data_IF_959532264048
#
_entry.id   IF_959532264048
#
_cell.length_a   1.000
_cell.length_b   1.000
_cell.length_c   1.000
_cell.angle_alpha   90.00
_cell.angle_beta   90.00
_cell.angle_gamma   90.00
#
_symmetry.space_group_name_H-M   'P 1'
#
loop_
_entity.id
_entity.type
_entity.pdbx_description
1 polymer ?
#
# COMPACT_ATOMS: atom_id res chain seq x y z
N UNK A 1 37.63 -19.46 -46.44
CA UNK A 1 36.63 -18.78 -45.57
C UNK A 1 35.82 -18.83 -46.08
N UNK A 2 34.64 -20.01 -45.86
CA UNK A 2 33.12 -20.30 -46.19
C UNK A 2 32.38 -19.72 -44.97
N UNK A 3 31.66 -19.27 -44.99
CA UNK A 3 30.37 -18.81 -44.15
C UNK A 3 29.51 -20.29 -44.09
N UNK A 4 29.81 -21.11 -42.69
CA UNK A 4 29.50 -22.26 -42.90
C UNK A 4 27.79 -22.55 -42.03
N UNK A 5 27.57 -21.47 -41.80
CA UNK A 5 26.18 -21.22 -41.17
C UNK A 5 24.80 -20.11 -41.96
N UNK A 6 23.75 -20.15 -42.07
CA UNK A 6 23.01 -19.33 -42.33
C UNK A 6 22.23 -19.38 -41.61
N UNK A 7 21.67 -17.94 -41.91
CA UNK A 7 20.80 -17.39 -41.00
C UNK A 7 19.65 -16.51 -41.30
N UNK A 8 18.32 -17.45 -42.15
CA UNK A 8 17.13 -17.09 -42.29
C UNK A 8 16.77 -15.70 -41.54
N UNK A 9 16.75 -14.83 -41.63
CA UNK A 9 16.04 -13.67 -40.64
C UNK A 9 15.25 -13.16 -41.58
N UNK A 10 14.08 -13.83 -41.40
CA UNK A 10 12.73 -13.68 -42.12
C UNK A 10 12.07 -12.64 -41.29
N UNK A 11 11.55 -11.36 -41.89
CA UNK A 11 11.04 -10.84 -40.99
C UNK A 11 9.74 -10.37 -40.85
N UNK A 12 8.92 -11.70 -41.99
CA UNK A 12 7.54 -11.91 -41.52
C UNK A 12 6.85 -13.04 -41.30
N UNK A 13 7.39 -14.24 -40.50
CA UNK A 13 6.48 -15.44 -40.75
C UNK A 13 6.76 -15.28 -38.94
N UNK A 14 5.65 -15.54 -38.41
CA UNK A 14 5.66 -16.43 -37.11
C UNK A 14 5.45 -17.80 -37.68
N UNK A 15 6.60 -18.71 -38.30
CA UNK A 15 6.84 -19.95 -38.66
C UNK A 15 7.10 -20.56 -37.43
N UNK A 16 6.49 -21.63 -37.03
CA UNK A 16 6.42 -22.49 -35.91
C UNK A 16 8.10 -23.05 -35.90
N UNK A 17 8.54 -23.84 -34.71
CA UNK A 17 9.76 -24.17 -34.81
C UNK A 17 9.27 -26.07 -35.24
N UNK A 18 10.13 -26.67 -35.80
CA UNK A 18 9.43 -27.86 -36.16
C UNK A 18 11.28 -28.81 -36.02
N UNK A 19 11.49 -29.57 -35.20
CA UNK A 19 12.47 -30.18 -35.20
C UNK A 19 12.47 -31.91 -35.35
N UNK A 20 13.52 -32.10 -36.04
CA UNK A 20 13.07 -33.79 -36.04
C UNK A 20 14.61 -34.41 -35.87
N UNK A 21 14.92 -35.48 -34.72
CA UNK A 21 16.19 -35.81 -34.49
C UNK A 21 16.07 -37.43 -35.14
N UNK A 22 16.98 -37.88 -36.24
CA UNK A 22 17.36 -38.97 -36.59
C UNK A 22 18.61 -39.63 -36.04
N UNK A 23 18.06 -41.05 -36.12
CA UNK A 23 19.12 -41.89 -36.11
C UNK A 23 19.38 -42.70 -34.72
N UNK A 24 20.32 -43.91 -34.89
CA UNK A 24 20.07 -44.47 -33.31
C UNK A 24 20.64 -43.60 -32.49
N UNK A 25 20.57 -43.60 -30.69
CA UNK A 25 19.52 -44.54 -30.27
C UNK A 25 18.00 -44.59 -30.81
N UNK A 26 17.68 -43.80 -31.45
CA UNK A 26 15.84 -43.57 -31.28
C UNK A 26 15.57 -44.50 -32.65
N UNK A 27 14.85 -45.53 -32.08
CA UNK A 27 13.93 -46.46 -32.82
C UNK A 27 13.15 -45.50 -33.87
N UNK A 28 12.81 -44.74 -34.06
CA UNK A 28 12.18 -43.75 -35.34
C UNK A 28 12.63 -42.32 -34.96
N UNK A 29 12.71 -41.55 -36.10
CA UNK A 29 12.42 -40.01 -36.16
C UNK A 29 11.68 -39.67 -35.38
N UNK A 30 11.82 -38.53 -34.48
CA UNK A 30 10.71 -38.17 -33.59
C UNK A 30 10.64 -36.85 -33.80
N UNK A 31 9.70 -36.33 -34.20
CA UNK A 31 9.45 -34.90 -34.26
C UNK A 31 8.67 -33.67 -33.12
N UNK A 32 9.33 -33.04 -32.88
CA UNK A 32 8.91 -31.79 -31.76
C UNK A 32 8.49 -30.41 -32.64
N UNK A 33 7.28 -29.53 -32.14
CA UNK A 33 6.77 -28.95 -32.84
C UNK A 33 6.82 -27.58 -30.98
N UNK A 34 7.03 -26.52 -31.57
CA UNK A 34 6.71 -25.11 -31.04
C UNK A 34 6.14 -24.44 -31.57
N UNK A 35 4.80 -24.05 -31.12
CA UNK A 35 4.19 -22.91 -31.74
C UNK A 35 4.88 -20.81 -31.12
N UNK A 36 5.46 -20.71 -32.38
CA UNK A 36 6.59 -19.28 -31.94
C UNK A 36 7.41 -19.23 -33.05
N UNK A 37 8.51 -17.98 -32.82
CA UNK A 37 9.20 -17.54 -33.76
C UNK A 37 9.99 -18.69 -33.68
N UNK A 38 10.29 -19.45 -35.06
CA UNK A 38 11.40 -20.51 -35.31
C UNK A 38 12.95 -19.67 -35.63
N UNK A 39 13.31 -19.57 -34.05
CA UNK A 39 14.81 -19.32 -33.81
C UNK A 39 15.95 -21.06 -34.30
N UNK A 40 16.02 -20.58 -34.98
CA UNK A 40 17.20 -21.71 -35.47
C UNK A 40 17.66 -21.13 -37.15
N UNK A 41 19.19 -21.93 -36.66
CA UNK A 41 20.13 -21.69 -38.23
C UNK A 41 20.10 -23.54 -38.72
N UNK A 42 20.73 -23.35 -39.92
CA UNK A 42 20.92 -24.53 -40.98
C UNK A 42 22.33 -25.08 -40.65
N UNK A 43 23.19 -25.79 -41.25
CA UNK A 43 24.64 -26.12 -41.29
C UNK A 43 24.25 -25.83 -43.16
N UNK A 44 24.56 -24.95 -43.61
CA UNK A 44 25.04 -25.33 -45.46
C UNK A 44 25.68 -26.23 -46.02
N UNK A 45 27.12 -26.54 -45.50
CA UNK A 45 27.57 -27.29 -45.62
C UNK A 45 28.57 -27.45 -44.71
N UNK A 46 28.94 -28.81 -44.88
CA UNK A 46 29.87 -30.12 -43.94
C UNK A 46 30.73 -31.37 -44.62
N UNK A 47 31.37 -31.66 -44.01
CA UNK A 47 32.14 -32.81 -44.56
C UNK A 47 31.65 -34.12 -44.07
N UNK A 48 30.45 -34.74 -44.82
CA UNK A 48 30.05 -36.22 -45.21
C UNK A 48 30.37 -37.34 -44.45
N UNK A 49 32.01 -37.34 -44.83
CA UNK A 49 33.00 -38.62 -44.17
C UNK A 49 33.38 -38.42 -42.80
N UNK A 50 32.94 -37.03 -42.14
CA UNK A 50 33.78 -36.76 -40.24
C UNK A 50 32.12 -36.71 -40.05
N UNK A 51 30.87 -36.16 -40.11
CA UNK A 51 29.62 -35.65 -39.81
C UNK A 51 28.42 -36.55 -39.91
N UNK A 52 27.85 -36.59 -39.14
CA UNK A 52 26.76 -37.49 -38.96
C UNK A 52 25.56 -36.44 -38.84
N UNK A 53 24.50 -36.60 -39.27
CA UNK A 53 23.09 -35.47 -39.33
C UNK A 53 22.67 -36.03 -38.19
N UNK A 54 22.02 -35.50 -37.14
CA UNK A 54 21.30 -36.01 -36.09
C UNK A 54 20.15 -35.49 -35.72
N UNK A 55 19.71 -34.42 -36.82
CA UNK A 55 18.62 -33.42 -36.70
C UNK A 55 18.26 -32.83 -38.25
N UNK A 56 17.00 -32.72 -38.23
CA UNK A 56 16.76 -32.23 -39.44
C UNK A 56 15.57 -30.77 -38.98
N UNK A 57 15.36 -29.78 -39.67
CA UNK A 57 14.45 -28.99 -39.38
C UNK A 57 12.97 -29.38 -40.35
N UNK A 58 11.88 -28.75 -40.39
CA UNK A 58 11.18 -28.61 -40.91
C UNK A 58 11.46 -29.12 -42.75
N UNK A 59 12.25 -28.14 -43.49
CA UNK A 59 12.61 -28.08 -44.47
C UNK A 59 13.58 -29.11 -45.17
N UNK A 60 14.02 -29.99 -43.64
CA UNK A 60 15.01 -31.08 -44.28
C UNK A 60 16.48 -30.27 -44.21
N UNK A 61 16.77 -29.50 -42.85
CA UNK A 61 18.09 -29.18 -43.27
C UNK A 61 18.33 -29.33 -41.91
N UNK A 62 20.05 -29.65 -41.92
CA UNK A 62 20.65 -29.96 -41.07
C UNK A 62 20.57 -29.24 -39.64
N UNK A 63 20.23 -28.92 -38.56
CA UNK A 63 20.16 -28.03 -37.78
C UNK A 63 21.45 -29.01 -36.53
N UNK A 64 21.68 -29.96 -36.51
CA UNK A 64 22.09 -31.26 -35.42
C UNK A 64 22.99 -31.72 -35.89
N UNK A 65 24.10 -31.92 -35.64
CA UNK A 65 25.39 -32.61 -36.37
C UNK A 65 26.77 -33.00 -35.07
N UNK A 66 26.77 -34.57 -35.15
CA UNK A 66 27.94 -34.80 -34.48
C UNK A 66 29.32 -34.86 -35.60
N UNK A 67 30.09 -34.61 -34.77
CA UNK A 67 31.96 -34.24 -35.39
C UNK A 67 32.75 -35.40 -35.00
N UNK A 68 33.05 -36.18 -35.48
CA UNK A 68 34.23 -37.38 -35.11
C UNK A 68 35.25 -36.42 -34.94
N UNK A 69 36.25 -36.54 -34.14
CA UNK A 69 37.41 -35.51 -33.74
C UNK A 69 38.22 -36.41 -32.84
N UNK A 70 39.13 -37.06 -33.29
CA UNK A 70 40.28 -37.85 -32.79
C UNK A 70 39.91 -39.00 -31.99
N UNK A 71 39.87 -38.87 -30.74
CA UNK A 71 39.15 -40.19 -29.61
C UNK A 71 37.87 -39.78 -29.13
N UNK A 72 36.72 -38.58 -29.64
CA UNK A 72 35.96 -37.94 -29.20
C UNK A 72 34.63 -37.44 -30.25
N UNK A 73 33.64 -37.08 -29.45
CA UNK A 73 32.64 -35.94 -30.91
C UNK A 73 32.88 -34.88 -30.08
N UNK A 74 32.11 -34.08 -31.41
CA UNK A 74 32.25 -32.64 -31.07
C UNK A 74 30.58 -32.87 -31.37
N UNK A 75 29.26 -32.12 -30.66
CA UNK A 75 27.91 -31.96 -30.99
C UNK A 75 27.74 -30.86 -31.38
N UNK A 76 27.57 -30.15 -32.16
CA UNK A 76 27.11 -29.33 -33.04
C UNK A 76 25.16 -28.52 -32.58
N UNK A 77 25.24 -27.99 -32.41
CA UNK A 77 23.03 -27.27 -32.34
C UNK A 77 23.15 -26.06 -32.80
N UNK A 78 22.02 -26.08 -33.49
CA UNK A 78 22.14 -24.36 -34.08
C UNK A 78 20.88 -23.99 -33.47
N UNK A 79 20.24 -24.41 -33.27
CA UNK A 79 18.83 -24.12 -32.63
C UNK A 79 18.44 -24.13 -31.41
N UNK A 80 19.00 -22.97 -30.98
CA UNK A 80 19.44 -22.93 -29.23
C UNK A 80 18.25 -22.72 -28.56
N UNK A 81 16.60 -22.33 -29.32
CA UNK A 81 15.52 -22.02 -28.40
C UNK A 81 14.88 -23.20 -28.21
N UNK A 82 15.48 -24.35 -28.45
CA UNK A 82 15.16 -26.16 -28.36
C UNK A 82 15.80 -25.93 -26.96
N UNK A 83 16.66 -25.77 -26.28
CA UNK A 83 17.17 -26.09 -25.09
C UNK A 83 16.85 -24.70 -23.99
N UNK A 84 15.52 -24.17 -24.18
CA UNK A 84 14.96 -23.33 -23.45
C UNK A 84 13.30 -23.41 -22.74
N UNK A 85 13.84 -23.00 -21.34
CA UNK A 85 12.46 -22.98 -21.00
C UNK A 85 11.17 -23.12 -21.70
N UNK A 86 10.82 -21.77 -22.73
CA UNK A 86 9.87 -21.79 -23.53
C UNK A 86 9.80 -23.16 -24.34
N UNK A 87 10.66 -23.46 -25.12
CA UNK A 87 10.20 -24.99 -25.70
C UNK A 87 9.93 -26.49 -24.90
N UNK A 88 11.45 -26.28 -23.85
CA UNK A 88 10.89 -27.88 -23.10
C UNK A 88 9.29 -27.73 -22.65
N UNK A 89 9.32 -26.85 -21.94
CA UNK A 89 7.68 -26.88 -20.92
C UNK A 89 6.68 -26.68 -21.85
N UNK A 90 6.75 -27.06 -23.44
CA UNK A 90 5.56 -26.85 -23.81
C UNK A 90 5.66 -29.01 -24.24
N UNK A 91 4.34 -28.90 -23.99
CA UNK A 91 3.01 -30.53 -24.13
C UNK A 91 4.45 -31.57 -23.71
N UNK A 92 4.80 -32.49 -24.36
CA UNK A 92 6.38 -33.63 -24.15
C UNK A 92 7.56 -32.97 -24.80
N UNK A 93 8.00 -31.86 -25.17
CA UNK A 93 9.06 -31.47 -25.87
C UNK A 93 10.27 -31.07 -24.44
N UNK A 94 10.33 -32.08 -23.05
CA UNK A 94 11.20 -32.35 -22.71
C UNK A 94 11.83 -33.72 -22.53
N UNK A 95 11.26 -34.29 -23.40
CA UNK A 95 11.70 -35.83 -24.13
C UNK A 95 12.34 -35.43 -25.32
N UNK A 96 12.55 -34.60 -25.97
CA UNK A 96 13.74 -33.72 -27.09
C UNK A 96 15.10 -34.06 -25.98
N UNK A 97 15.18 -32.87 -24.64
CA UNK A 97 16.71 -32.73 -24.07
C UNK A 97 16.80 -34.52 -23.84
N UNK A 98 16.33 -35.03 -23.56
CA UNK A 98 16.60 -36.40 -22.39
C UNK A 98 17.60 -36.84 -23.85
N UNK A 99 16.84 -36.82 -24.95
CA UNK A 99 17.30 -37.79 -26.55
C UNK A 99 18.44 -37.20 -26.65
N UNK A 100 18.31 -35.69 -26.73
CA UNK A 100 19.93 -35.05 -27.27
C UNK A 100 20.81 -35.38 -26.34
N UNK A 101 20.53 -35.48 -25.00
CA UNK A 101 21.98 -35.57 -23.90
C UNK A 101 22.20 -36.92 -23.39
N UNK A 102 21.23 -38.15 -24.21
CA UNK A 102 21.06 -39.74 -23.84
C UNK A 102 22.26 -40.27 -25.05
N UNK A 103 22.85 -38.91 -26.16
CA UNK A 103 23.90 -39.37 -26.69
C UNK A 103 25.15 -39.04 -26.25
N UNK A 104 25.34 -38.87 -25.45
CA UNK A 104 26.44 -37.80 -24.35
C UNK A 104 27.04 -39.58 -23.94
N UNK A 105 28.27 -40.12 -23.73
CA UNK A 105 28.73 -41.36 -23.36
C UNK A 105 28.31 -41.30 -21.40
N UNK A 106 27.11 -42.55 -20.91
CA UNK A 106 27.28 -42.71 -19.80
C UNK A 106 28.62 -42.62 -18.51
N UNK A 107 30.07 -43.08 -18.97
CA UNK A 107 31.04 -42.99 -18.67
C UNK A 107 31.67 -41.53 -18.46
N UNK A 108 31.32 -40.72 -18.48
CA UNK A 108 31.44 -39.42 -18.15
C UNK A 108 31.70 -39.03 -16.77
N UNK A 109 33.42 -39.03 -16.24
CA UNK A 109 33.70 -38.37 -14.97
C UNK A 109 34.07 -37.24 -14.74
N UNK A 110 34.02 -36.56 -15.81
CA UNK A 110 34.13 -35.00 -15.42
C UNK A 110 33.71 -34.20 -16.50
N UNK A 111 32.64 -33.29 -16.27
CA UNK A 111 32.46 -32.00 -16.76
C UNK A 111 32.99 -30.71 -16.47
N UNK A 112 33.42 -30.41 -17.49
CA UNK A 112 33.72 -29.06 -17.56
C UNK A 112 32.67 -28.17 -18.24
N UNK A 113 32.68 -26.71 -17.71
CA UNK A 113 31.32 -26.31 -18.34
C UNK A 113 32.03 -24.87 -18.21
N UNK A 114 31.90 -24.75 -19.32
CA UNK A 114 32.56 -22.25 -19.93
C UNK A 114 31.80 -21.75 -20.01
N UNK A 115 31.50 -20.97 -18.85
CA UNK A 115 30.60 -19.59 -18.93
C UNK A 115 31.02 -18.86 -19.34
N UNK A 116 32.28 -18.59 -20.28
CA UNK A 116 33.07 -17.29 -20.32
C UNK A 116 32.07 -16.40 -21.48
N UNK A 117 31.14 -16.90 -22.35
CA UNK A 117 30.03 -15.74 -22.93
C UNK A 117 29.21 -15.08 -22.17
N UNK A 118 28.49 -15.94 -21.31
CA UNK A 118 28.21 -15.72 -20.05
C UNK A 118 28.75 -14.39 -19.14
N UNK A 119 29.69 -14.51 -18.79
CA UNK A 119 30.16 -13.75 -17.62
C UNK A 119 30.99 -12.60 -18.50
N UNK A 120 31.50 -12.74 -19.57
CA UNK A 120 32.17 -11.87 -20.78
C UNK A 120 31.15 -10.48 -20.81
N UNK A 121 29.73 -10.60 -20.80
CA UNK A 121 28.95 -9.56 -21.41
C UNK A 121 28.91 -8.50 -20.13
N UNK A 122 28.89 -9.17 -19.44
CA UNK A 122 28.83 -8.13 -17.50
C UNK A 122 30.63 -6.94 -17.77
N UNK A 123 31.58 -7.67 -18.52
CA UNK A 123 32.96 -6.99 -18.26
C UNK A 123 32.93 -6.30 -19.59
N UNK A 124 32.85 -6.11 -20.72
CA UNK A 124 33.09 -5.54 -21.74
C UNK A 124 31.80 -4.80 -22.49
N UNK A 125 30.46 -4.99 -21.63
CA UNK A 125 29.28 -4.53 -22.12
C UNK A 125 28.88 -3.26 -22.00
N UNK A 126 28.49 -3.16 -20.03
CA UNK A 126 27.85 -3.12 -19.24
C UNK A 126 28.24 -2.93 -17.92
N UNK A 127 29.08 -2.12 -17.76
CA UNK A 127 29.26 -0.96 -16.44
C UNK A 127 27.33 -0.28 -16.66
N UNK A 128 26.34 -0.88 -17.23
CA UNK A 128 25.02 -0.89 -16.35
C UNK A 128 24.98 -0.77 -15.38
N UNK A 129 25.65 0.56 -14.39
CA UNK A 129 25.18 0.78 -13.26
C UNK A 129 23.70 0.41 -12.99
N UNK A 130 23.54 -0.69 -11.96
CA UNK A 130 22.55 -1.42 -11.00
C UNK A 130 21.47 -0.41 -12.31
N UNK A 131 20.70 -1.28 -13.20
CA UNK A 131 19.74 -0.28 -13.56
C UNK A 131 18.21 -0.43 -12.84
N UNK A 132 18.35 0.63 -11.90
CA UNK A 132 16.91 1.35 -11.24
C UNK A 132 15.53 1.25 -12.20
N UNK A 133 14.59 0.86 -11.31
CA UNK A 133 13.40 1.63 -12.32
C UNK A 133 13.31 1.81 -12.69
N UNK A 134 14.21 3.41 -12.06
CA UNK A 134 14.02 4.83 -13.30
C UNK A 134 14.80 4.76 -14.47
N UNK A 135 15.90 3.99 -14.78
CA UNK A 135 16.05 4.08 -15.96
C UNK A 135 15.52 3.01 -16.96
N UNK A 136 14.51 1.78 -16.35
CA UNK A 136 14.23 1.10 -17.35
C UNK A 136 12.84 2.35 -17.68
N UNK A 137 11.95 2.73 -17.01
CA UNK A 137 11.01 3.76 -17.18
C UNK A 137 11.24 4.93 -18.02
N UNK A 138 12.49 5.28 -17.92
CA UNK A 138 13.29 6.24 -18.95
C UNK A 138 13.69 5.91 -20.59
N UNK A 139 13.86 4.68 -20.68
CA UNK A 139 14.22 4.10 -21.71
C UNK A 139 13.03 4.09 -22.81
N UNK A 140 12.17 4.36 -22.70
CA UNK A 140 11.03 4.34 -23.53
C UNK A 140 10.82 6.08 -24.09
N UNK A 141 10.99 6.31 -25.43
CA UNK A 141 10.62 7.89 -25.21
C UNK A 141 8.96 8.32 -24.92
N UNK A 142 8.40 7.12 -25.03
CA UNK A 142 6.49 7.42 -24.98
C UNK A 142 5.95 7.26 -23.50
N UNK A 143 7.02 6.40 -22.91
CA UNK A 143 6.76 6.74 -21.43
C UNK A 143 7.33 7.76 -20.80
N UNK A 144 8.01 8.01 -20.86
CA UNK A 144 9.06 9.71 -20.23
C UNK A 144 7.93 10.74 -20.81
N UNK A 145 7.33 10.85 -21.99
CA UNK A 145 6.42 11.68 -22.35
C UNK A 145 5.58 11.61 -21.10
N UNK A 146 4.65 10.63 -21.01
CA UNK A 146 4.09 10.18 -19.90
C UNK A 146 3.91 10.23 -19.06
N UNK A 147 4.85 10.01 -18.32
CA UNK A 147 5.46 10.60 -16.74
C UNK A 147 5.87 11.59 -16.59
N UNK A 148 6.33 12.63 -17.83
CA UNK A 148 6.46 14.29 -17.78
C UNK A 148 5.04 14.48 -17.70
N UNK A 149 4.26 14.47 -18.16
CA UNK A 149 2.81 14.94 -18.35
C UNK A 149 1.96 14.49 -17.49
N UNK A 150 2.12 13.30 -17.08
CA UNK A 150 1.37 13.46 -15.08
C UNK A 150 2.05 14.26 -14.20
N UNK A 151 3.24 14.16 -13.89
CA UNK A 151 3.88 15.16 -13.14
C UNK A 151 3.74 16.19 -13.55
N UNK A 152 3.83 17.09 -14.75
CA UNK A 152 3.09 18.75 -14.99
C UNK A 152 1.54 18.80 -14.48
N UNK A 153 0.71 17.83 -14.91
CA UNK A 153 -0.44 17.56 -14.69
C UNK A 153 -1.19 17.65 -13.26
N UNK A 154 -0.19 16.75 -12.22
CA UNK A 154 -0.11 16.66 -11.10
C UNK A 154 0.02 17.82 -10.13
N UNK A 155 1.37 18.31 -10.49
CA UNK A 155 1.85 20.12 -9.81
C UNK A 155 0.80 20.92 -10.62
N UNK A 156 0.44 21.16 -11.59
CA UNK A 156 -0.67 21.87 -12.02
C UNK A 156 -1.94 21.93 -10.91
N UNK A 157 -2.32 20.73 -11.37
CA UNK A 157 -3.37 20.19 -10.33
C UNK A 157 -3.27 21.01 -8.78
N UNK A 158 -2.03 20.75 -8.14
CA UNK A 158 -1.79 20.54 -7.02
C UNK A 158 -1.94 23.00 -6.59
N UNK A 159 -1.05 23.47 -8.11
CA UNK A 159 -1.14 24.77 -7.72
C UNK A 159 -2.33 25.20 -8.18
N UNK A 160 -3.47 24.86 -8.83
CA UNK A 160 -4.60 24.96 -8.60
C UNK A 160 -5.57 24.98 -7.58
N UNK A 161 -5.58 24.04 -6.90
CA UNK A 161 -6.09 23.56 -5.44
C UNK A 161 -5.43 24.45 -4.00
N UNK A 162 -4.26 24.86 -4.53
CA UNK A 162 -3.50 25.76 -3.51
C UNK A 162 -3.71 27.13 -4.02
N UNK A 163 -4.39 27.76 -4.91
CA UNK A 163 -5.53 28.72 -4.84
C UNK A 163 -6.87 28.86 -3.85
N UNK A 164 -6.57 29.46 -2.96
CA UNK A 164 -7.26 29.93 -1.63
C UNK A 164 -8.92 29.65 -1.67
N UNK A 165 -9.17 28.05 -1.20
CA UNK A 165 -10.52 28.11 -1.13
C UNK A 165 -10.95 29.09 -0.08
N UNK A 166 -12.06 30.20 -0.17
CA UNK A 166 -12.30 31.26 0.87
C UNK A 166 -12.67 29.91 1.92
N UNK A 167 -12.11 30.47 2.86
CA UNK A 167 -12.72 29.91 4.65
C UNK A 167 -14.19 29.97 4.45
N UNK A 168 -14.91 28.90 4.52
CA UNK A 168 -16.34 29.32 4.89
C UNK A 168 -16.30 29.67 6.32
N UNK A 169 -17.29 30.83 5.89
CA UNK A 169 -17.37 31.89 7.20
C UNK A 169 -18.42 31.64 8.39
N UNK A 170 -17.74 31.01 9.15
CA UNK A 170 -18.20 29.90 10.39
C UNK A 170 -19.25 31.32 10.71
N UNK A 171 -20.47 30.32 10.60
CA UNK A 171 -21.60 30.87 11.27
C UNK A 171 -21.22 31.33 12.56
N UNK A 172 -21.07 32.40 13.04
CA UNK A 172 -21.19 32.68 14.63
C UNK A 172 -22.57 32.52 15.17
N UNK A 173 -23.30 31.73 15.91
CA UNK A 173 -24.26 31.47 16.46
C UNK A 173 -24.04 32.32 17.64
N UNK A 174 -25.54 33.59 17.41
CA UNK A 174 -25.49 33.87 18.57
C UNK A 174 -25.58 33.64 19.88
N UNK A 175 -24.92 33.82 20.93
CA UNK A 175 -25.04 33.65 22.44
C UNK A 175 -26.25 33.35 22.64
N UNK A 176 -26.28 31.71 22.96
CA UNK A 176 -27.47 31.44 23.49
C UNK A 176 -27.99 31.82 24.81
N UNK A 177 -28.33 32.12 25.38
CA UNK A 177 -28.76 32.65 26.94
C UNK A 177 -28.45 30.65 27.57
N UNK A 178 -27.56 30.47 28.14
CA UNK A 178 -26.88 29.53 28.64
C UNK A 178 -28.28 29.28 29.58
N UNK A 179 -28.23 30.31 30.51
CA UNK A 179 -29.44 30.36 31.80
C UNK A 179 -30.80 29.85 31.43
N UNK A 180 -31.17 30.64 30.03
CA UNK A 180 -32.78 29.92 29.61
C UNK A 180 -32.46 28.58 29.34
N UNK A 181 -31.61 28.01 28.59
CA UNK A 181 -31.77 26.82 27.88
C UNK A 181 -31.50 25.75 29.47
N UNK A 182 -30.79 26.28 30.54
CA UNK A 182 -30.59 25.65 31.67
C UNK A 182 -31.86 25.33 32.65
N UNK A 183 -32.25 26.85 32.48
CA UNK A 183 -33.87 26.65 33.52
C UNK A 183 -35.21 25.90 32.40
N UNK A 184 -35.01 25.50 31.13
CA UNK A 184 -35.71 24.79 30.20
C UNK A 184 -35.31 23.02 30.87
N UNK A 185 -34.27 23.20 30.63
CA UNK A 185 -33.61 21.55 31.22
C UNK A 185 -34.57 21.22 32.68
N UNK A 186 -34.08 22.05 33.77
CA UNK A 186 -34.38 22.09 34.45
C UNK A 186 -35.76 21.68 34.86
N UNK A 187 -36.68 22.80 34.37
CA UNK A 187 -38.34 22.61 34.18
C UNK A 187 -38.70 20.97 33.65
N UNK A 188 -37.67 20.82 32.69
CA UNK A 188 -38.31 19.43 32.40
C UNK A 188 -37.54 18.23 33.28
N UNK A 189 -36.54 18.09 33.53
CA UNK A 189 -36.40 17.17 34.87
C UNK A 189 -37.49 17.15 36.27
N UNK A 190 -37.47 18.49 36.12
CA UNK A 190 -38.91 18.77 37.31
C UNK A 190 -40.33 18.17 36.86
N UNK A 191 -40.30 18.50 35.58
CA UNK A 191 -42.38 17.37 35.27
C UNK A 191 -41.62 16.09 35.31
N UNK A 192 -40.65 15.56 34.88
CA UNK A 192 -40.88 14.41 34.53
C UNK A 192 -40.06 13.54 35.79
N UNK A 193 -39.32 13.68 36.87
CA UNK A 193 -38.65 13.49 37.88
C UNK A 193 -38.87 13.92 39.14
N UNK A 194 -40.17 13.38 40.02
CA UNK A 194 -40.35 14.51 40.91
C UNK A 194 -38.87 14.11 42.00
N UNK A 195 -37.65 13.86 41.41
CA UNK A 195 -36.50 13.77 42.52
C UNK A 195 -35.92 15.51 43.05
N UNK A 196 -36.50 16.33 43.78
CA UNK A 196 -36.14 17.29 44.28
C UNK A 196 -34.97 17.53 44.93
N UNK A 197 -34.33 16.32 45.59
CA UNK A 197 -32.66 16.08 46.25
C UNK A 197 -32.05 16.31 45.20
N UNK A 198 -32.06 15.46 44.13
CA UNK A 198 -30.81 14.86 42.86
C UNK A 198 -30.90 16.72 42.58
N UNK A 199 -32.04 16.95 42.12
CA UNK A 199 -32.00 18.53 41.36
C UNK A 199 -31.42 19.71 41.82
N UNK A 200 -31.38 19.65 43.26
CA UNK A 200 -30.53 20.86 44.43
C UNK A 200 -29.57 20.37 43.90
N UNK A 201 -29.26 18.86 44.37
CA UNK A 201 -27.44 18.58 44.41
C UNK A 201 -26.61 19.37 42.96
N UNK A 202 -27.20 19.04 41.93
CA UNK A 202 -26.73 19.38 40.67
C UNK A 202 -26.76 20.57 40.32
N UNK A 203 -27.93 21.49 41.10
CA UNK A 203 -27.90 23.03 40.90
C UNK A 203 -26.80 23.43 41.79
N UNK A 204 -26.55 22.76 42.84
CA UNK A 204 -25.41 23.38 43.71
C UNK A 204 -23.91 22.87 43.29
N UNK A 205 -24.13 22.32 42.61
CA UNK A 205 -22.51 21.31 41.49
C UNK A 205 -21.96 22.50 40.87
N UNK A 206 -23.42 22.63 39.82
CA UNK A 206 -23.32 23.80 38.75
C UNK A 206 -22.30 25.44 39.17
N UNK A 207 -23.91 25.86 40.66
CA UNK A 207 -23.10 26.89 41.52
C UNK A 207 -21.56 27.22 41.91
N UNK A 208 -21.45 25.76 42.41
CA UNK A 208 -19.80 25.56 42.88
C UNK A 208 -18.77 25.93 41.92
N UNK A 209 -18.99 24.93 40.61
CA UNK A 209 -18.17 25.18 39.91
C UNK A 209 -18.30 26.70 38.75
N UNK A 210 -19.37 27.09 38.60
CA UNK A 210 -19.27 28.50 38.19
C UNK A 210 -18.55 29.22 38.72
N UNK A 211 -18.60 29.44 40.71
CA UNK A 211 -17.59 30.07 41.16
C UNK A 211 -16.24 29.80 41.45
N UNK A 212 -15.48 28.80 40.91
CA UNK A 212 -14.66 28.01 41.14
C UNK A 212 -13.85 28.84 39.72
N UNK A 213 -14.53 28.39 37.93
CA UNK A 213 -14.24 29.11 37.35
C UNK A 213 -14.05 30.41 36.96
N UNK A 214 -15.12 31.19 37.08
CA UNK A 214 -15.18 32.63 37.46
C UNK A 214 -14.16 33.17 38.33
N UNK A 215 -14.82 33.19 39.69
CA UNK A 215 -14.11 33.93 40.44
C UNK A 215 -12.97 33.38 40.81
N UNK A 216 -12.01 32.25 40.19
CA UNK A 216 -10.91 31.65 41.14
C UNK A 216 -10.73 31.03 42.61
N UNK A 217 -12.00 30.76 43.20
CA UNK A 217 -12.48 30.40 44.84
C UNK A 217 -12.17 29.18 44.67
N UNK A 218 -11.65 28.57 45.99
CA UNK A 218 -11.55 26.48 46.55
C UNK A 218 -12.81 26.83 46.94
N UNK A 219 -14.10 25.62 46.32
CA UNK A 219 -15.66 25.40 46.53
C UNK A 219 -15.24 24.34 47.55
N UNK A 220 -13.90 23.72 48.06
CA UNK A 220 -14.11 22.43 49.08
C UNK A 220 -14.69 22.49 50.65
N UNK A 221 -14.03 23.98 50.37
CA UNK A 221 -14.93 24.24 52.34
C UNK A 221 -15.47 25.48 52.58
N UNK A 222 -16.93 25.42 52.19
CA UNK A 222 -17.62 26.45 52.49
C UNK A 222 -17.88 27.29 53.73
N UNK A 223 -16.38 27.69 54.54
CA UNK A 223 -16.61 28.24 55.76
C UNK A 223 -16.64 29.64 55.38
N UNK A 224 -16.52 30.04 56.74
CA UNK A 224 -16.99 31.83 56.52
C UNK A 224 -15.78 32.78 55.69
N UNK A 225 -14.61 32.50 55.81
CA UNK A 225 -13.70 32.65 54.72
C UNK A 225 -13.56 33.01 53.59
N UNK A 226 -14.42 31.56 52.68
CA UNK A 226 -15.13 31.29 51.55
C UNK A 226 -16.34 32.56 51.31
N UNK A 227 -17.18 32.63 51.94
CA UNK A 227 -18.36 33.75 52.15
C UNK A 227 -17.70 35.13 51.95
N UNK A 228 -16.89 35.55 52.80
CA UNK A 228 -16.53 36.76 52.65
C UNK A 228 -14.87 37.07 50.97
N UNK A 229 -14.70 35.62 50.83
CA UNK A 229 -13.71 36.17 49.59
C UNK A 229 -14.83 36.18 48.56
N UNK A 230 -15.80 35.64 48.53
CA UNK A 230 -16.89 35.41 47.47
C UNK A 230 -17.86 37.41 47.15
N UNK A 231 -17.69 37.41 48.59
CA UNK A 231 -18.64 38.95 48.94
C UNK A 231 -17.56 39.93 48.15
N UNK A 232 -16.29 39.64 48.76
CA UNK A 232 -15.37 40.95 47.84
C UNK A 232 -15.20 40.86 46.69
N UNK A 233 -15.00 39.63 45.98
CA UNK A 233 -15.47 39.54 44.15
C UNK A 233 -16.06 39.88 43.46
N UNK A 234 -17.86 39.59 44.08
CA UNK A 234 -18.39 39.52 44.10
C UNK A 234 -19.62 40.89 44.01
N UNK A 235 -19.01 41.75 44.78
CA UNK A 235 -19.91 42.95 45.70
C UNK A 235 -21.34 42.31 46.32
N UNK A 236 -22.27 41.09 46.41
CA UNK A 236 -22.99 40.89 46.60
C UNK A 236 -23.11 40.63 48.34
N UNK A 237 -23.92 40.85 48.73
CA UNK A 237 -23.99 40.80 51.17
C UNK A 237 -23.66 39.41 51.04
N UNK A 238 -23.00 39.58 52.13
CA UNK A 238 -22.05 38.23 53.06
C UNK A 238 -23.58 37.28 53.59
N UNK A 239 -25.01 38.23 53.45
CA UNK A 239 -25.99 37.33 53.94
C UNK A 239 -26.86 36.54 52.87
N UNK A 240 -26.97 36.97 51.83
CA UNK A 240 -27.14 36.57 50.62
C UNK A 240 -26.50 35.24 50.26
N UNK A 241 -24.85 35.30 50.42
CA UNK A 241 -24.08 34.20 49.95
C UNK A 241 -24.80 33.32 50.81
N UNK A 242 -24.23 33.93 52.43
CA UNK A 242 -24.39 33.11 53.46
C UNK A 242 -25.48 32.38 53.39
N UNK A 243 -27.23 32.62 52.67
CA UNK A 243 -28.00 31.71 52.72
C UNK A 243 -28.23 30.52 51.71
N UNK A 244 -27.42 31.02 50.26
CA UNK A 244 -26.99 29.82 49.85
C UNK A 244 -26.37 29.29 50.25
N UNK A 245 -24.96 29.57 50.73
CA UNK A 245 -24.29 28.51 51.66
C UNK A 245 -24.33 26.80 52.32
N UNK A 246 -25.51 27.83 53.41
CA UNK A 246 -26.34 27.25 54.25
C UNK A 246 -27.38 26.53 53.75
N UNK A 247 -27.86 26.47 52.64
CA UNK A 247 -28.78 25.95 52.03
C UNK A 247 -28.16 24.64 50.99
N UNK A 248 -26.67 25.06 50.79
CA UNK A 248 -25.94 23.66 49.66
C UNK A 248 -25.65 22.81 51.06
N UNK A 249 -25.14 23.11 52.06
CA UNK A 249 -24.69 22.08 53.21
C UNK A 249 -26.12 21.46 53.94
N UNK A 250 -27.01 22.28 54.27
CA UNK A 250 -28.27 21.65 54.18
C UNK A 250 -28.45 20.51 53.55
N UNK A 251 -28.83 20.52 52.16
CA UNK A 251 -28.91 19.62 51.64
C UNK A 251 -28.06 18.49 51.18
N UNK A 252 -26.90 18.71 52.06
CA UNK A 252 -25.86 17.34 51.99
C UNK A 252 -26.35 16.82 52.60
N UNK A 253 -26.92 16.68 53.75
CA UNK A 253 -27.34 16.08 55.36
C UNK A 253 -29.38 15.61 54.92
N UNK A 254 -29.68 16.55 54.31
CA UNK A 254 -31.26 15.80 54.10
C UNK A 254 -31.47 15.05 53.47
N UNK A 255 -32.23 14.33 53.82
CA UNK A 255 -32.74 12.61 52.95
C UNK A 255 -34.31 13.00 51.94
N UNK A 256 -34.88 14.67 51.81
CA UNK A 256 -35.96 14.78 51.17
C UNK A 256 -35.82 16.78 50.98
N UNK A 257 -36.41 16.93 50.03
CA UNK A 257 -36.27 18.76 49.71
C UNK A 257 -37.49 18.73 49.40
N UNK A 258 -38.81 19.76 49.62
CA UNK A 258 -40.25 19.90 49.16
C UNK A 258 -39.52 20.91 47.78
N UNK A 259 -40.43 20.97 47.28
CA UNK A 259 -40.72 21.89 45.91
C UNK A 259 -40.36 23.44 46.26
N UNK A 260 -41.15 23.78 47.26
CA UNK A 260 -41.12 24.96 47.73
C UNK A 260 -39.62 25.20 48.22
N UNK A 261 -38.99 24.58 48.60
CA UNK A 261 -37.19 24.63 48.84
C UNK A 261 -36.40 24.95 47.92
N UNK A 262 -37.07 23.85 46.86
CA UNK A 262 -35.81 24.08 45.38
C UNK A 262 -36.01 25.25 44.96
N UNK A 263 -37.77 26.07 44.73
CA UNK A 263 -37.93 27.02 43.68
C UNK A 263 -37.21 28.27 44.70
N UNK A 264 -37.21 28.43 46.21
CA UNK A 264 -36.57 29.52 46.77
C UNK A 264 -34.64 29.61 46.30
N UNK A 265 -34.34 28.15 46.48
CA UNK A 265 -33.12 28.06 46.16
C UNK A 265 -32.73 28.53 44.77
N UNK A 266 -33.34 27.92 43.74
CA UNK A 266 -33.77 28.78 42.21
C UNK A 266 -33.28 29.93 42.23
N UNK A 267 -34.58 31.23 42.59
CA UNK A 267 -34.46 32.48 43.38
C UNK A 267 -33.29 32.99 43.48
N UNK A 268 -32.76 32.29 44.94
CA UNK A 268 -31.31 32.63 45.57
C UNK A 268 -30.05 32.98 43.98
N UNK A 269 -30.03 31.36 43.86
CA UNK A 269 -28.95 31.62 42.73
C UNK A 269 -29.27 32.23 41.63
N UNK A 270 -30.61 32.60 41.27
CA UNK A 270 -31.06 33.76 39.66
C UNK A 270 -30.53 34.87 39.90
N UNK A 271 -31.19 35.06 41.52
CA UNK A 271 -30.60 36.42 42.14
C UNK A 271 -28.79 36.72 41.85
N UNK A 272 -28.26 35.76 42.34
CA UNK A 272 -27.01 35.43 42.32
C UNK A 272 -26.19 35.95 40.89
N UNK A 273 -26.90 35.47 39.81
CA UNK A 273 -26.32 35.56 38.42
C UNK A 273 -26.42 36.88 37.92
N UNK A 274 -27.88 37.50 38.26
CA UNK A 274 -28.35 38.96 37.45
C UNK A 274 -27.39 39.91 38.42
N UNK A 275 -26.99 39.92 39.88
CA UNK A 275 -26.00 40.94 40.40
C UNK A 275 -24.80 41.06 40.11
N UNK A 276 -24.48 39.48 39.41
CA UNK A 276 -22.68 39.60 39.68
C UNK A 276 -21.78 39.15 38.19
#
# INVERSE_FOLDING_TARGET
>A
TGNFFNFPINKGLYDSLQLTLEQPPFAAPIEYIYPGRGVHSYFADYNAPKTEVLGLDAKKRPYFIRLQAGRGNIFIHVAPIALSNYFLLHKNNYHYFEKVFSMLNPDVKRIVWDEYYLLKKEKEGRAKSKSGWWSVLMQYKAMKAALLTAIFALLAYVLSEMRRKQRIIPVVKKPKNESLDFVKTIGRLYYDKSDHLNLCKKMSAFFLEHVRNRYKLQTNQLNQEFIQDLHQKTNISEEDIGQIVTFIQKIETSQSVSAQDVIQFHQQLDSFYKKG
#
